data_IF_481414059391
#
_entry.id   IF_481414059391
#
_cell.length_a   1.000
_cell.length_b   1.000
_cell.length_c   1.000
_cell.angle_alpha   90.00
_cell.angle_beta   90.00
_cell.angle_gamma   90.00
#
_symmetry.space_group_name_H-M   'P 1'
#
loop_
_entity.id
_entity.type
_entity.pdbx_description
1 polymer ?
#
# COMPACT_ATOMS: atom_id res chain seq x y z
N UNK A 1 -4.29 6.71 13.45
CA UNK A 1 -3.28 6.48 12.24
C UNK A 1 -4.11 7.31 11.03
N UNK A 2 -3.91 7.94 9.61
CA UNK A 2 -4.33 7.93 8.59
C UNK A 2 -3.85 7.01 7.67
N UNK A 3 -5.10 6.53 6.91
CA UNK A 3 -5.25 6.07 5.71
C UNK A 3 -5.10 6.33 4.59
N UNK A 4 -4.18 5.95 3.47
CA UNK A 4 -4.05 6.57 2.00
C UNK A 4 -4.02 5.60 1.36
N UNK A 5 -4.57 6.40 0.39
CA UNK A 5 -4.39 5.15 -1.31
C UNK A 5 -4.16 5.77 -2.12
N UNK A 6 -2.57 5.57 -2.56
CA UNK A 6 -2.38 5.79 -3.83
C UNK A 6 -2.46 4.46 -5.19
N UNK A 7 -2.36 5.21 -6.17
CA UNK A 7 -2.66 4.72 -7.07
C UNK A 7 -1.01 4.65 -8.12
N UNK A 8 -0.63 4.00 -8.65
CA UNK A 8 0.48 4.06 -9.47
C UNK A 8 -0.26 4.19 -10.53
N UNK A 9 0.31 4.98 -11.82
CA UNK A 9 0.40 5.48 -12.85
C UNK A 9 0.22 4.34 -14.03
N UNK A 10 1.35 4.04 -13.53
CA UNK A 10 1.91 2.80 -14.52
C UNK A 10 2.92 1.61 -13.86
N UNK A 11 2.81 0.32 -14.39
CA UNK A 11 3.44 -0.70 -13.94
C UNK A 11 5.27 -0.27 -12.96
N UNK A 12 5.98 0.62 -13.77
CA UNK A 12 7.49 1.06 -13.03
C UNK A 12 7.01 1.31 -11.50
N UNK A 13 6.08 1.61 -10.85
CA UNK A 13 6.51 2.21 -9.36
C UNK A 13 6.84 2.99 -9.24
N UNK A 14 7.24 3.80 -9.95
CA UNK A 14 8.52 5.20 -10.19
C UNK A 14 7.19 6.21 -9.75
N UNK A 15 5.89 6.61 -9.62
CA UNK A 15 4.78 7.37 -9.58
C UNK A 15 3.46 7.11 -9.66
N UNK A 16 2.81 8.29 -8.58
CA UNK A 16 1.68 7.25 -7.82
C UNK A 16 0.55 8.95 -7.66
N UNK A 17 -0.56 8.75 -7.97
CA UNK A 17 -1.48 9.74 -7.43
C UNK A 17 -2.25 9.44 -6.29
N UNK A 18 -2.80 10.20 -5.33
CA UNK A 18 -4.01 9.83 -4.53
C UNK A 18 -4.72 9.69 -5.32
N UNK A 19 -5.93 8.68 -4.64
CA UNK A 19 -7.68 8.46 -4.51
C UNK A 19 -7.97 8.24 -3.74
N UNK A 20 -9.22 9.29 -3.62
CA UNK A 20 -10.21 9.72 -2.34
C UNK A 20 -9.27 10.40 -1.20
N UNK A 21 -9.50 10.96 -0.45
CA UNK A 21 -9.65 11.88 1.08
C UNK A 21 -8.64 10.77 1.71
N UNK A 22 -8.23 11.01 2.78
CA UNK A 22 -7.22 10.53 3.74
C UNK A 22 -8.39 10.26 4.63
N UNK A 23 -8.33 9.11 5.18
CA UNK A 23 -9.35 8.53 6.35
C UNK A 23 -8.99 8.08 7.60
N UNK A 24 -9.75 8.84 8.89
CA UNK A 24 -8.99 8.60 9.95
C UNK A 24 -9.24 7.07 10.20
N UNK A 25 -7.79 6.53 10.52
CA UNK A 25 -8.02 4.53 10.46
C UNK A 25 -7.53 4.48 11.96
N UNK A 26 -8.37 3.83 12.70
CA UNK A 26 -7.75 3.01 14.29
C UNK A 26 -7.10 1.83 14.24
N UNK A 27 -7.15 1.19 13.24
CA UNK A 27 -7.58 -0.03 13.04
C UNK A 27 -6.61 -0.45 11.48
N UNK A 28 -5.36 -1.41 11.56
CA UNK A 28 -4.64 -1.67 10.39
C UNK A 28 -5.21 -2.61 9.48
N UNK A 29 -5.96 -2.00 7.96
CA UNK A 29 -6.47 -2.73 7.24
C UNK A 29 -5.84 -4.72 6.76
N UNK A 30 -6.62 -5.56 6.68
CA UNK A 30 -5.74 -6.49 6.35
C UNK A 30 -5.64 -6.76 4.70
N UNK A 31 -4.25 -6.39 4.38
CA UNK A 31 -4.65 -5.40 2.90
C UNK A 31 -3.27 -6.32 2.27
N UNK A 32 -3.93 -7.58 1.79
CA UNK A 32 -2.72 -8.55 1.48
C UNK A 32 -2.06 -8.53 -0.08
N UNK A 33 -1.06 -8.32 -0.42
CA UNK A 33 -0.54 -8.06 -1.82
C UNK A 33 -1.25 -8.99 -2.78
N UNK A 34 -1.94 -8.39 -4.11
CA UNK A 34 -2.28 -9.24 -5.16
C UNK A 34 -3.77 -9.19 -4.39
N UNK A 35 -4.39 -8.93 -3.28
CA UNK A 35 -5.70 -8.84 -2.76
C UNK A 35 -6.60 -7.81 -3.31
N UNK A 36 -7.47 -7.84 -3.51
CA UNK A 36 -8.71 -6.69 -4.08
C UNK A 36 -8.94 -5.93 -2.84
N UNK A 37 -9.32 -4.59 -3.04
CA UNK A 37 -10.21 -3.76 -2.11
C UNK A 37 -11.06 -2.28 -3.49
N UNK A 38 -12.12 -1.77 -2.54
CA UNK A 38 -12.75 -1.34 -3.11
C UNK A 38 -12.45 0.20 -2.57
N UNK A 39 -12.17 0.86 -3.32
CA UNK A 39 -12.23 2.52 -3.16
C UNK A 39 -13.13 3.57 -3.72
N UNK A 40 -13.63 4.31 -3.44
CA UNK A 40 -14.93 5.22 -4.14
C UNK A 40 -16.16 4.25 -4.77
N UNK A 41 -16.11 3.18 -4.57
CA UNK A 41 -16.74 2.55 -5.69
C UNK A 41 -16.03 1.78 -6.84
N UNK A 42 -14.85 1.65 -7.23
CA UNK A 42 -14.18 1.10 -8.36
C UNK A 42 -13.41 0.13 -7.12
N UNK A 43 -13.19 -1.15 -7.86
CA UNK A 43 -12.07 -2.09 -7.34
C UNK A 43 -10.51 -1.57 -8.03
N UNK A 44 -9.74 -1.66 -7.30
CA UNK A 44 -8.14 -2.06 -7.35
C UNK A 44 -7.57 -2.95 -6.33
N UNK A 45 -6.13 -3.35 -7.37
CA UNK A 45 -5.98 -4.28 -6.78
C UNK A 45 -4.20 -3.73 -6.10
N UNK A 46 -3.81 -4.55 -4.32
CA UNK A 46 -3.19 -3.81 -4.05
C UNK A 46 -1.68 -4.51 -4.23
N UNK A 47 -0.96 -3.09 -4.71
CA UNK A 47 0.25 -3.79 -5.66
C UNK A 47 1.70 -3.24 -5.16
N UNK A 48 1.42 -3.11 -3.26
CA UNK A 48 2.88 -3.27 -3.10
C UNK A 48 2.61 -3.31 -1.18
N UNK A 49 3.54 -4.17 -0.73
CA UNK A 49 3.61 -3.86 0.75
C UNK A 49 2.84 -2.48 1.37
N UNK A 50 2.29 -2.06 2.32
CA UNK A 50 1.60 -0.91 3.22
C UNK A 50 2.76 -0.43 3.49
N UNK A 51 2.88 0.74 3.83
CA UNK A 51 4.14 1.53 4.08
C UNK A 51 3.59 2.11 5.48
N UNK A 52 4.31 2.83 6.29
CA UNK A 52 3.65 3.82 7.24
C UNK A 52 4.77 4.83 7.15
N UNK A 53 4.17 5.70 6.77
CA UNK A 53 5.31 7.30 6.57
C UNK A 53 4.53 8.02 8.09
N UNK A 54 5.57 8.93 8.68
CA UNK A 54 5.32 9.72 9.43
C UNK A 54 5.35 10.86 8.92
N UNK A 55 4.21 11.73 9.55
CA UNK A 55 4.08 13.12 8.79
C UNK A 55 3.97 13.94 10.19
N UNK A 56 3.85 15.44 10.09
CA UNK A 56 3.70 16.72 11.12
C UNK A 56 1.82 15.68 12.19
N UNK A 57 2.00 16.09 12.76
CA UNK A 57 0.45 15.96 13.19
C UNK A 57 -0.23 17.34 13.28
N UNK A 58 -1.15 17.39 12.02
CA UNK A 58 -2.07 18.35 12.01
C UNK A 58 -2.87 19.69 12.62
N UNK A 59 -2.90 19.09 13.96
CA UNK A 59 -3.26 20.02 14.96
C UNK A 59 -2.57 19.85 16.44
N UNK A 60 -1.10 19.03 16.29
CA UNK A 60 -0.41 19.12 17.71
C UNK A 60 1.35 19.20 16.91
N UNK A 61 1.65 20.52 16.33
CA UNK A 61 2.80 20.61 15.63
C UNK A 61 4.07 19.67 16.58
N UNK A 62 4.30 19.76 17.62
CA UNK A 62 5.61 18.78 18.72
C UNK A 62 4.69 17.24 18.54
N UNK A 63 4.20 16.87 17.57
CA UNK A 63 4.02 15.69 17.53
C UNK A 63 4.07 14.87 16.10
N UNK A 64 3.84 13.96 16.17
CA UNK A 64 3.85 12.98 14.64
C UNK A 64 2.38 12.47 14.32
N UNK A 65 1.84 11.72 13.29
CA UNK A 65 0.84 11.07 12.57
C UNK A 65 1.60 9.88 12.09
N UNK A 66 1.04 8.90 11.89
CA UNK A 66 1.35 7.99 11.10
C UNK A 66 0.45 8.14 10.14
N UNK A 67 0.98 7.76 8.81
CA UNK A 67 0.24 8.08 7.64
C UNK A 67 0.57 6.42 7.17
N UNK A 68 -0.10 5.65 6.87
CA UNK A 68 -0.61 3.68 6.12
C UNK A 68 -0.95 4.34 5.12
N UNK A 69 -0.04 4.19 4.12
CA UNK A 69 0.28 4.31 2.34
C UNK A 69 -0.13 3.00 2.03
N UNK A 70 -1.58 2.54 1.07
CA UNK A 70 -1.95 1.53 0.63
C UNK A 70 -1.44 1.49 -0.74
N UNK A 71 -0.45 0.86 -1.78
CA UNK A 71 -0.45 1.54 -3.03
C UNK A 71 -0.96 0.04 -4.04
N UNK A 72 -1.72 0.83 -5.56
CA UNK A 72 -2.71 0.19 -5.94
C UNK A 72 -2.24 -0.20 -7.08
N UNK A 73 -2.83 -1.25 -8.24
CA UNK A 73 -3.11 -0.67 -9.39
C UNK A 73 -4.41 -1.14 -9.88
N UNK A 74 -4.82 -0.80 -11.21
CA UNK A 74 -5.89 -0.96 -11.79
C UNK A 74 -6.16 -2.39 -12.33
N UNK A 75 -6.76 -3.33 -12.12
CA UNK A 75 -6.96 -4.24 -12.51
C UNK A 75 -6.62 -4.60 -13.80
N UNK A 76 -6.67 -4.20 -14.75
CA UNK A 76 -6.55 -4.17 -16.22
C UNK A 76 -4.95 -4.45 -16.68
N UNK A 77 -4.19 -3.39 -15.32
CA UNK A 77 -2.74 -3.43 -15.75
C UNK A 77 -1.87 -4.56 -15.04
N UNK A 78 -3.07 -5.41 -14.02
CA UNK A 78 -1.93 -5.85 -12.82
C UNK A 78 -1.10 -7.32 -13.61
N UNK A 79 -1.70 -7.62 -14.80
CA UNK A 79 -0.56 -8.53 -15.05
C UNK A 79 0.76 -8.10 -15.64
N UNK A 80 1.20 -7.01 -15.79
CA UNK A 80 2.33 -5.96 -16.04
C UNK A 80 3.22 -5.74 -15.06
N UNK A 81 2.67 -5.91 -13.64
CA UNK A 81 3.42 -5.52 -12.65
C UNK A 81 4.04 -6.78 -12.14
N UNK A 82 5.29 -6.52 -12.13
CA UNK A 82 6.37 -7.40 -11.88
C UNK A 82 6.13 -7.50 -10.45
N UNK A 83 6.74 -8.79 -9.61
CA UNK A 83 6.32 -9.12 -8.33
C UNK A 83 7.17 -7.46 -7.71
N UNK A 84 6.76 -6.61 -6.58
CA UNK A 84 7.48 -5.87 -5.88
C UNK A 84 8.53 -6.90 -5.18
N UNK A 85 9.56 -5.91 -4.89
CA UNK A 85 10.99 -6.31 -4.69
C UNK A 85 11.08 -6.90 -3.30
N UNK A 86 10.22 -6.15 -2.29
CA UNK A 86 9.64 -6.15 -0.95
C UNK A 86 9.11 -7.11 -0.46
N UNK A 87 8.21 -7.76 -1.68
CA UNK A 87 7.42 -9.23 -1.65
C UNK A 87 8.31 -10.15 -2.17
N UNK A 88 9.08 -10.17 -3.30
CA UNK A 88 9.96 -11.44 -3.29
C UNK A 88 10.47 -11.84 -2.10
N UNK A 89 11.77 -10.36 -1.19
CA UNK A 89 12.23 -10.18 -0.43
C UNK A 89 11.80 -11.21 0.70
N UNK A 90 10.29 -10.68 0.92
CA UNK A 90 9.53 -11.70 2.11
C UNK A 90 9.31 -13.30 1.56
N UNK A 91 9.10 -13.49 0.57
CA UNK A 91 8.69 -14.66 -0.33
C UNK A 91 10.23 -16.07 0.30
N UNK A 92 10.70 -14.99 -0.22
CA UNK A 92 12.50 -15.90 0.06
C UNK A 92 12.80 -16.19 1.34
N UNK A 93 12.42 -15.45 2.17
CA UNK A 93 12.67 -15.45 3.80
C UNK A 93 11.99 -16.44 4.30
N UNK A 94 10.87 -16.47 3.80
CA UNK A 94 9.64 -17.48 4.21
C UNK A 94 10.25 -18.98 3.98
N UNK A 95 10.35 -19.20 2.38
CA UNK A 95 11.26 -20.46 2.33
C UNK A 95 12.30 -20.74 3.08
N UNK A 96 13.40 -19.74 3.14
CA UNK A 96 14.38 -20.71 3.80
C UNK A 96 14.16 -20.83 5.19
N UNK A 97 13.32 -20.38 6.20
CA UNK A 97 12.64 -20.69 7.25
C UNK A 97 11.79 -21.63 7.50
N UNK A 98 11.37 -22.70 6.18
CA UNK A 98 10.44 -23.77 6.23
C UNK A 98 11.87 -24.79 5.27
N UNK A 99 13.14 -24.36 5.00
CA UNK A 99 14.36 -25.54 4.97
C UNK A 99 15.27 -25.86 6.15
N UNK A 100 14.69 -25.21 7.07
CA UNK A 100 15.71 -25.53 8.76
C UNK A 100 14.12 -26.12 9.90
#
# INVERSE_FOLDING_TARGET
MILRYLLYTDPSREQTIQIGEDIPNQDQPHTPYGGEIVVEGQTYIIANIPYVKMIPHPVYPDSHAGILQIFLARPEQWSDFPMSEAVKLIHENNLKKRQN
#
